data_IF_971466915068
#
_entry.id   IF_971466915068
#
_cell.length_a   1.000
_cell.length_b   1.000
_cell.length_c   1.000
_cell.angle_alpha   90.00
_cell.angle_beta   90.00
_cell.angle_gamma   90.00
#
_symmetry.space_group_name_H-M   'P 1'
#
loop_
_entity.id
_entity.type
_entity.pdbx_description
1 polymer ?
#
# COMPACT_ATOMS: atom_id res chain seq x y z
N UNK A 1 7.57 -29.59 -9.73
CA UNK A 1 6.17 -29.87 -9.25
C UNK A 1 5.48 -28.96 -9.68
N UNK A 2 3.98 -28.60 -11.00
CA UNK A 2 3.71 -27.71 -11.44
C UNK A 2 2.23 -28.19 -10.62
N UNK A 3 1.82 -26.79 -9.35
CA UNK A 3 0.49 -27.04 -8.88
C UNK A 3 0.06 -25.95 -9.77
N UNK A 4 -1.38 -27.03 -10.24
CA UNK A 4 -1.98 -26.61 -11.56
C UNK A 4 -3.51 -25.96 -10.82
N UNK A 5 -3.45 -25.44 -9.45
CA UNK A 5 -4.77 -24.81 -8.86
C UNK A 5 -4.51 -23.24 -9.04
N UNK A 6 -5.09 -22.37 -9.79
CA UNK A 6 -4.99 -20.81 -9.57
C UNK A 6 -5.62 -20.47 -8.08
N UNK A 7 -5.29 -20.49 -7.15
CA UNK A 7 -6.31 -19.79 -5.85
C UNK A 7 -6.10 -18.29 -6.25
N UNK A 8 -7.37 -18.14 -6.78
CA UNK A 8 -7.92 -16.58 -6.13
C UNK A 8 -7.75 -15.68 -5.32
N UNK A 9 -6.63 -15.11 -4.79
CA UNK A 9 -6.00 -14.36 -3.70
C UNK A 9 -6.89 -13.03 -3.81
N UNK A 10 -7.44 -12.60 -2.81
CA UNK A 10 -7.90 -11.21 -3.07
C UNK A 10 -7.47 -10.17 -2.15
N UNK A 11 -6.54 -10.45 -1.31
CA UNK A 11 -5.51 -9.78 -0.52
C UNK A 11 -4.34 -8.69 -1.38
N UNK A 12 -4.36 -8.99 -2.83
CA UNK A 12 -3.38 -8.24 -3.82
C UNK A 12 -4.44 -7.22 -4.02
N UNK A 13 -5.72 -7.08 -3.60
CA UNK A 13 -6.73 -6.02 -4.40
C UNK A 13 -6.77 -4.82 -2.91
N UNK A 14 -6.42 -5.32 -1.79
CA UNK A 14 -7.10 -4.73 -0.35
C UNK A 14 -6.34 -2.76 -0.62
N UNK A 15 -5.07 -2.92 -1.24
CA UNK A 15 -4.68 -1.20 -1.19
C UNK A 15 -5.46 -0.67 -2.10
N UNK A 16 -5.81 -0.65 -2.98
CA UNK A 16 -6.49 0.08 -4.18
C UNK A 16 -8.22 -0.14 -3.45
N UNK A 17 -8.65 -1.38 -2.97
CA UNK A 17 -10.11 -1.30 -2.24
C UNK A 17 -9.83 -0.36 -1.02
N UNK A 18 -9.31 0.01 -0.42
CA UNK A 18 -9.18 0.96 1.19
C UNK A 18 -9.11 1.84 0.59
N UNK A 19 -8.08 2.06 -1.14
CA UNK A 19 -8.46 3.79 -1.39
C UNK A 19 -9.39 4.01 -1.92
N UNK A 20 -10.34 3.42 -2.76
CA UNK A 20 -11.54 3.95 -2.73
C UNK A 20 -12.53 4.00 -2.28
N UNK A 21 -12.54 2.71 -0.60
CA UNK A 21 -13.62 2.81 0.39
C UNK A 21 -13.50 4.26 1.15
N UNK A 22 -12.04 4.70 1.22
CA UNK A 22 -12.11 5.93 1.92
C UNK A 22 -12.59 6.88 0.91
N UNK A 23 -11.90 7.36 -0.40
CA UNK A 23 -12.09 8.69 -1.54
C UNK A 23 -13.79 8.19 -1.24
N UNK A 24 -14.95 7.30 -1.13
CA UNK A 24 -16.07 7.58 -1.74
C UNK A 24 -16.51 7.93 -0.35
N UNK A 25 -16.21 7.17 0.53
CA UNK A 25 -16.56 7.91 1.94
C UNK A 25 -16.93 9.26 2.25
N UNK A 26 -15.25 10.16 2.04
CA UNK A 26 -15.26 11.18 2.56
C UNK A 26 -15.93 12.10 1.36
N UNK A 27 -15.61 11.68 0.33
CA UNK A 27 -16.93 12.45 -0.99
C UNK A 27 -18.28 12.54 -0.64
N UNK A 28 -18.95 11.04 -0.06
CA UNK A 28 -20.15 11.81 0.93
C UNK A 28 -20.45 12.58 1.16
N UNK A 29 -19.66 12.57 2.61
CA UNK A 29 -19.55 13.15 4.11
C UNK A 29 -19.15 14.91 3.22
N UNK A 30 -17.81 15.06 2.76
CA UNK A 30 -17.56 16.53 2.75
C UNK A 30 -18.74 17.28 2.03
N UNK A 31 -18.73 16.40 0.58
CA UNK A 31 -19.71 17.24 -0.90
C UNK A 31 -20.98 17.43 -0.09
N UNK A 32 -21.93 16.16 0.78
CA UNK A 32 -23.71 16.70 1.25
C UNK A 32 -23.38 17.85 2.27
N UNK A 33 -22.42 17.83 3.26
CA UNK A 33 -22.03 18.25 3.95
C UNK A 33 -21.40 20.10 3.74
N UNK A 34 -20.89 19.95 2.44
CA UNK A 34 -20.40 21.44 1.71
C UNK A 34 -22.13 21.90 1.31
N UNK A 35 -22.70 21.30 0.69
CA UNK A 35 -23.98 21.58 -0.52
C UNK A 35 -25.34 21.52 0.40
N UNK A 36 -25.04 20.89 1.83
CA UNK A 36 -26.24 21.35 2.67
C UNK A 36 -25.90 22.94 3.65
N UNK A 37 -24.69 23.07 3.98
CA UNK A 37 -24.15 24.11 4.60
C UNK A 37 -24.09 25.40 3.38
N UNK A 38 -24.10 25.25 2.39
CA UNK A 38 -24.05 26.11 1.32
C UNK A 38 -25.61 26.36 0.97
N UNK A 39 -26.36 25.79 0.98
CA UNK A 39 -27.93 25.66 0.51
C UNK A 39 -28.82 26.57 1.54
N UNK A 40 -27.72 26.14 3.28
CA UNK A 40 -28.62 26.84 4.43
C UNK A 40 -28.38 28.09 4.26
N UNK A 41 -27.48 28.70 3.56
CA UNK A 41 -27.51 30.42 3.62
C UNK A 41 -28.38 30.75 2.55
N UNK A 42 -29.47 30.28 2.02
CA UNK A 42 -30.02 31.05 1.35
C UNK A 42 -29.52 31.60 -0.71
N UNK A 43 -28.45 30.64 -0.42
CA UNK A 43 -27.55 30.73 -1.99
C UNK A 43 -28.50 30.14 -3.43
N UNK A 44 -28.80 31.05 -4.16
CA UNK A 44 -28.92 30.15 -5.36
C UNK A 44 -28.90 28.77 -5.98
N UNK A 45 -29.88 27.76 -6.56
CA UNK A 45 -29.83 26.88 -6.71
C UNK A 45 -28.00 26.47 -7.85
N UNK A 46 -27.91 27.76 -8.79
CA UNK A 46 -26.59 27.97 -9.54
C UNK A 46 -25.06 27.90 -8.13
N UNK A 47 -25.66 28.39 -7.53
CA UNK A 47 -24.49 28.85 -6.56
C UNK A 47 -24.04 27.18 -6.24
N UNK A 48 -25.44 26.97 -5.24
CA UNK A 48 -24.81 25.08 -4.63
C UNK A 48 -24.61 24.37 -5.40
N UNK A 49 -25.03 24.38 -6.77
CA UNK A 49 -24.52 23.58 -7.82
C UNK A 49 -22.74 23.88 -7.93
N UNK A 50 -22.69 25.18 -8.36
CA UNK A 50 -21.11 25.67 -8.79
C UNK A 50 -20.43 24.90 -7.44
N UNK A 51 -20.75 25.18 -6.36
CA UNK A 51 -20.13 24.96 -5.01
C UNK A 51 -19.83 23.23 -4.94
N UNK A 52 -20.82 22.61 -5.34
CA UNK A 52 -20.36 21.10 -5.46
C UNK A 52 -20.08 20.27 -6.21
N UNK A 53 -19.98 21.12 -7.58
CA UNK A 53 -19.05 20.87 -8.61
C UNK A 53 -17.24 21.39 -8.03
N UNK A 54 -17.00 22.23 -8.22
CA UNK A 54 -15.88 23.02 -7.63
C UNK A 54 -15.42 22.30 -5.83
N UNK A 55 -16.41 21.88 -4.88
CA UNK A 55 -15.60 21.06 -3.64
C UNK A 55 -15.79 19.56 -4.29
N UNK A 56 -16.32 18.64 -5.50
CA UNK A 56 -16.14 17.52 -6.11
C UNK A 56 -14.57 17.82 -6.18
N UNK A 57 -14.42 18.66 -7.45
CA UNK A 57 -12.91 18.81 -8.07
C UNK A 57 -11.93 18.55 -7.06
N UNK A 58 -11.67 19.89 -5.79
CA UNK A 58 -10.99 20.40 -4.83
C UNK A 58 -10.98 18.67 -4.45
N UNK A 59 -11.58 18.07 -4.06
CA UNK A 59 -11.71 17.25 -2.93
C UNK A 59 -11.02 16.04 -3.38
N UNK A 60 -11.79 15.12 -4.72
CA UNK A 60 -10.77 14.41 -5.43
C UNK A 60 -9.68 14.64 -5.76
N UNK A 61 -8.88 15.69 -5.93
CA UNK A 61 -7.96 16.27 -6.48
C UNK A 61 -7.03 16.07 -5.16
N UNK A 62 -7.65 16.60 -3.77
CA UNK A 62 -6.99 16.23 -2.36
C UNK A 62 -6.48 14.94 -2.22
N UNK A 63 -7.15 14.26 -2.48
CA UNK A 63 -7.48 12.53 -1.97
C UNK A 63 -6.43 11.76 -3.32
N UNK A 64 -6.47 12.11 -4.53
CA UNK A 64 -5.72 11.43 -5.15
C UNK A 64 -4.07 12.15 -4.57
N UNK A 65 -4.19 13.26 -4.16
CA UNK A 65 -2.56 13.87 -3.67
C UNK A 65 -2.29 12.96 -2.57
N UNK A 66 -3.14 12.78 -1.40
CA UNK A 66 -2.66 12.42 -0.13
C UNK A 66 -1.85 10.90 -0.56
N UNK A 67 -3.19 10.55 -1.04
CA UNK A 67 -3.32 8.54 -1.71
C UNK A 67 -2.02 8.06 -1.93
N UNK A 68 -1.82 8.92 -3.12
CA UNK A 68 -0.17 9.32 -4.12
C UNK A 68 1.01 9.44 -2.86
N UNK A 69 0.95 10.73 -2.24
CA UNK A 69 2.19 10.84 -1.38
C UNK A 69 2.33 9.66 -0.43
N UNK A 70 0.88 9.10 0.24
CA UNK A 70 1.11 7.95 1.52
C UNK A 70 1.87 6.79 1.09
N UNK A 71 0.95 6.27 -0.52
CA UNK A 71 2.04 4.82 -1.02
C UNK A 71 3.08 4.93 -1.94
N UNK A 72 3.34 6.45 -2.10
CA UNK A 72 4.81 6.67 -2.46
C UNK A 72 6.18 6.72 -1.67
N UNK A 73 5.47 7.42 -0.01
CA UNK A 73 5.99 7.12 0.69
C UNK A 73 6.75 5.68 1.52
N UNK A 74 5.77 4.92 1.45
CA UNK A 74 5.40 3.20 1.82
C UNK A 74 6.84 2.36 0.58
N UNK A 75 6.53 3.29 -0.60
CA UNK A 75 7.52 2.26 -1.89
C UNK A 75 8.97 3.22 -1.72
N UNK A 76 9.04 4.21 -1.16
CA UNK A 76 10.20 5.00 -0.98
C UNK A 76 11.07 4.39 0.67
N UNK A 77 10.49 4.10 1.45
CA UNK A 77 11.13 3.12 2.83
C UNK A 77 11.21 1.60 2.27
N UNK A 78 10.55 1.03 1.32
CA UNK A 78 10.64 -0.33 1.29
C UNK A 78 12.45 0.10 0.37
N UNK A 79 12.54 0.52 -0.55
CA UNK A 79 13.44 1.00 -1.38
C UNK A 79 14.72 1.40 -0.86
N UNK A 80 14.06 1.99 0.30
CA UNK A 80 16.05 2.35 0.84
C UNK A 80 16.16 1.00 1.79
N UNK A 81 15.14 0.60 2.35
CA UNK A 81 15.88 -0.58 3.53
C UNK A 81 16.09 -1.72 2.29
N UNK A 82 16.06 -2.27 1.38
CA UNK A 82 16.38 -2.94 0.51
C UNK A 82 17.81 -2.28 -0.48
N UNK A 83 18.27 -0.99 -0.09
CA UNK A 83 19.45 -0.54 -0.38
C UNK A 83 20.16 -0.71 1.00
N UNK A 84 19.77 -0.81 1.85
CA UNK A 84 20.25 -1.25 3.23
C UNK A 84 20.57 -2.34 3.25
N UNK A 85 20.02 -3.39 3.32
CA UNK A 85 20.09 -4.72 2.60
C UNK A 85 21.35 -4.92 1.55
N UNK A 86 21.20 -4.42 0.76
CA UNK A 86 22.42 -4.83 -0.15
C UNK A 86 23.94 -4.40 0.50
N UNK A 87 23.95 -3.38 0.97
CA UNK A 87 25.24 -3.09 1.63
C UNK A 87 25.77 -4.13 2.53
N UNK A 88 24.31 -4.29 3.62
CA UNK A 88 24.96 -5.47 4.53
C UNK A 88 25.20 -6.82 4.13
N UNK A 89 24.62 -7.22 3.34
CA UNK A 89 25.15 -8.48 2.58
C UNK A 89 26.30 -8.68 1.66
N UNK A 90 26.62 -7.05 1.25
CA UNK A 90 28.14 -7.14 0.81
C UNK A 90 29.08 -7.36 1.99
N UNK A 91 28.89 -6.13 3.38
CA UNK A 91 30.11 -5.52 4.24
C UNK A 91 29.79 -7.29 4.95
N UNK A 92 28.70 -7.63 5.60
CA UNK A 92 28.53 -8.89 6.40
C UNK A 92 28.25 -9.91 6.13
N UNK A 93 27.74 -10.72 4.84
CA UNK A 93 27.37 -11.95 4.53
C UNK A 93 27.54 -12.82 5.39
N UNK A 94 28.24 -13.01 6.38
CA UNK A 94 27.93 -13.94 7.44
C UNK A 94 27.08 -13.46 8.76
N UNK A 95 27.15 -12.33 9.25
CA UNK A 95 26.15 -11.73 9.73
C UNK A 95 24.83 -11.82 9.54
N UNK A 96 24.38 -11.74 8.50
CA UNK A 96 23.43 -11.49 7.46
C UNK A 96 22.77 -12.97 7.37
N UNK A 97 23.43 -14.15 7.40
CA UNK A 97 23.35 -15.43 7.08
C UNK A 97 22.94 -16.03 8.73
N UNK A 98 23.49 -15.55 9.70
CA UNK A 98 22.97 -15.83 11.00
C UNK A 98 21.66 -14.77 11.36
N UNK A 99 22.03 -13.84 10.85
CA UNK A 99 20.47 -13.25 11.12
C UNK A 99 19.09 -14.14 10.32
N UNK A 100 19.56 -14.50 9.31
CA UNK A 100 18.06 -15.00 8.44
C UNK A 100 17.99 -16.38 9.50
N UNK A 101 18.89 -16.95 9.90
CA UNK A 101 19.22 -18.38 10.52
C UNK A 101 18.14 -17.86 12.05
N UNK A 102 18.31 -16.69 12.05
CA UNK A 102 17.72 -16.54 13.94
C UNK A 102 16.21 -15.88 13.46
N UNK A 103 16.15 -15.12 12.21
CA UNK A 103 14.28 -15.70 11.84
C UNK A 103 13.62 -16.99 11.80
N UNK A 104 14.27 -17.52 11.49
CA UNK A 104 14.09 -19.45 10.76
C UNK A 104 13.52 -19.89 12.16
N UNK A 105 14.46 -19.54 12.97
CA UNK A 105 14.56 -20.16 14.54
C UNK A 105 13.47 -19.60 15.45
N UNK A 106 13.38 -18.58 15.45
CA UNK A 106 11.83 -17.73 16.10
C UNK A 106 10.65 -18.07 15.27
N UNK A 107 11.02 -18.67 14.42
CA UNK A 107 9.73 -19.35 13.75
C UNK A 107 9.45 -20.73 14.18
N UNK A 108 10.10 -21.49 14.77
CA UNK A 108 10.38 -22.92 15.37
C UNK A 108 11.30 -23.80 15.05
N UNK A 109 12.25 -23.03 13.65
CA UNK A 109 13.05 -24.32 13.07
C UNK A 109 14.13 -25.03 14.44
N UNK A 110 14.61 -26.22 14.31
CA UNK A 110 15.23 -26.37 14.89
C UNK A 110 17.13 -25.46 14.61
N UNK A 111 17.95 -24.96 15.60
CA UNK A 111 19.14 -24.45 14.55
C UNK A 111 19.64 -25.20 13.74
N UNK A 112 20.04 -26.39 13.54
CA UNK A 112 20.45 -26.63 12.22
C UNK A 112 19.95 -27.14 11.28
N UNK A 113 18.32 -26.60 11.80
CA UNK A 113 17.47 -26.84 10.42
C UNK A 113 17.29 -25.92 9.78
N UNK A 114 17.82 -24.30 10.56
CA UNK A 114 17.40 -23.09 10.50
C UNK A 114 18.70 -22.40 9.30
N UNK A 115 19.94 -23.31 10.02
CA UNK A 115 21.05 -22.56 9.36
C UNK A 115 21.07 -23.71 7.95
N UNK A 116 20.86 -24.34 7.78
CA UNK A 116 20.53 -24.63 6.66
C UNK A 116 19.64 -24.46 5.66
N UNK A 117 18.09 -23.69 6.20
CA UNK A 117 17.47 -23.15 5.07
C UNK A 117 17.45 -21.52 4.93
N UNK A 118 18.37 -20.92 5.84
CA UNK A 118 19.03 -19.77 5.54
C UNK A 118 20.53 -19.82 4.42
N UNK A 119 21.21 -20.97 4.74
CA UNK A 119 22.41 -20.98 3.45
C UNK A 119 21.90 -20.94 1.87
N UNK A 120 20.95 -21.69 1.84
CA UNK A 120 19.64 -22.75 0.82
C UNK A 120 19.18 -21.51 -0.02
N UNK A 121 18.28 -20.72 1.03
CA UNK A 121 17.72 -19.41 0.40
C UNK A 121 18.85 -18.29 0.33
N UNK A 122 19.41 -18.26 0.96
CA UNK A 122 21.01 -17.05 0.62
C UNK A 122 21.74 -17.09 -0.46
N UNK A 123 21.85 -18.84 -0.92
CA UNK A 123 22.45 -19.53 -2.16
C UNK A 123 21.62 -18.77 -3.60
N UNK A 124 20.30 -19.01 -3.15
CA UNK A 124 19.45 -18.87 -4.14
C UNK A 124 19.18 -17.39 -4.83
N UNK A 125 18.79 -16.55 -3.27
CA UNK A 125 19.02 -15.09 -4.16
C UNK A 125 18.56 -14.49 -1.91
N UNK A 126 19.77 -14.14 -1.66
CA UNK A 126 19.74 -13.65 0.01
C UNK A 126 19.07 -12.49 -0.19
N UNK A 127 18.92 -11.27 -0.87
CA UNK A 127 18.14 -9.94 -1.30
C UNK A 127 16.60 -10.40 -1.26
N UNK A 128 16.19 -11.31 -1.95
CA UNK A 128 14.61 -11.74 -1.82
C UNK A 128 14.37 -12.59 -0.82
N UNK A 129 15.10 -13.38 -0.27
CA UNK A 129 15.02 -14.06 1.41
C UNK A 129 15.07 -12.44 2.64
N UNK A 130 15.74 -11.61 2.58
CA UNK A 130 15.79 -10.82 3.94
C UNK A 130 14.48 -10.12 3.41
N UNK A 131 14.52 -9.54 2.29
CA UNK A 131 13.22 -8.71 1.92
C UNK A 131 12.18 -9.24 2.48
N UNK A 132 11.51 -10.59 2.06
CA UNK A 132 10.69 -11.66 2.11
C UNK A 132 10.63 -11.27 3.77
N UNK A 133 11.26 -12.09 4.69
CA UNK A 133 11.82 -12.66 5.96
C UNK A 133 11.78 -12.09 6.75
N UNK A 134 12.93 -10.79 6.61
CA UNK A 134 12.87 -9.52 7.45
C UNK A 134 12.48 -8.56 7.50
N UNK A 135 12.55 -8.33 6.14
CA UNK A 135 11.66 -6.95 6.13
C UNK A 135 10.45 -6.79 5.49
N UNK A 136 9.64 -7.59 5.71
CA UNK A 136 8.46 -8.04 5.30
C UNK A 136 7.60 -7.50 4.17
N UNK A 137 8.97 -7.48 3.05
CA UNK A 137 8.50 -6.99 1.39
C UNK A 137 8.17 -7.85 0.59
N UNK A 138 7.04 -8.15 0.52
CA UNK A 138 5.72 -9.31 -0.57
C UNK A 138 5.45 -8.58 -1.80
N UNK A 139 4.78 -8.92 -2.78
CA UNK A 139 4.42 -8.70 -4.10
C UNK A 139 3.19 -8.60 -3.37
N UNK A 140 2.44 -9.10 -2.88
CA UNK A 140 0.80 -9.06 -2.71
C UNK A 140 0.86 -7.55 -1.86
N UNK A 141 1.50 -7.13 -1.40
CA UNK A 141 1.31 -5.35 -0.50
C UNK A 141 2.26 -4.59 -1.53
N UNK A 142 2.79 -4.72 -2.67
CA UNK A 142 3.52 -3.89 -3.31
C UNK A 142 2.56 -2.40 -3.30
N UNK A 143 3.70 -1.08 -3.09
CA UNK A 143 2.96 -0.17 -3.14
C UNK A 143 2.82 0.17 -4.74
N UNK A 144 1.49 0.85 -4.98
CA UNK A 144 0.78 0.85 -6.43
C UNK A 144 0.00 2.82 -6.41
N UNK A 145 1.12 3.20 -6.42
CA UNK A 145 0.94 4.75 -5.76
C UNK A 145 -0.21 5.44 -6.61
N UNK A 146 -0.46 5.00 -7.84
CA UNK A 146 -1.03 5.72 -8.84
C UNK A 146 -2.23 5.00 -9.13
N UNK A 147 -2.00 3.67 -8.32
CA UNK A 147 -3.57 2.95 -8.31
C UNK A 147 -4.23 2.98 -7.27
N UNK A 148 -3.70 3.46 -6.25
CA UNK A 148 -4.43 3.69 -5.39
C UNK A 148 -4.91 5.25 -5.24
N UNK A 149 -4.15 6.21 -5.68
CA UNK A 149 -4.79 7.39 -5.97
C UNK A 149 -6.07 7.81 -6.82
N UNK A 150 -5.95 6.99 -8.12
CA UNK A 150 -6.79 7.18 -9.14
C UNK A 150 -7.91 6.48 -8.12
N UNK A 151 -8.06 5.19 -7.83
CA UNK A 151 -9.04 4.16 -7.39
C UNK A 151 -9.93 5.51 -6.22
N UNK A 152 -8.94 6.16 -5.30
CA UNK A 152 -9.78 6.85 -4.50
C UNK A 152 -10.49 8.59 -5.02
N UNK A 153 -9.82 9.18 -6.52
CA UNK A 153 -10.24 10.06 -6.85
C UNK A 153 -11.83 9.55 -7.21
N UNK A 154 -11.54 8.25 -8.07
CA UNK A 154 -12.37 8.03 -8.75
C UNK A 154 -13.61 7.73 -7.63
N UNK A 155 -13.62 7.65 -6.83
CA UNK A 155 -14.81 7.02 -5.79
C UNK A 155 -14.69 8.10 -4.91
N UNK A 156 -14.48 9.04 -4.90
CA UNK A 156 -14.75 10.13 -4.42
C UNK A 156 -15.66 11.42 -5.27
N UNK A 157 -15.30 11.23 -6.10
CA UNK A 157 -16.47 12.08 -7.59
C UNK A 157 -17.84 11.12 -7.41
N UNK A 158 -17.42 9.60 -7.39
CA UNK A 158 -18.75 9.19 -7.71
C UNK A 158 -19.77 9.18 -6.19
N UNK A 159 -18.85 9.16 -4.96
CA UNK A 159 -19.85 8.57 -3.54
C UNK A 159 -20.82 9.63 -3.41
N UNK A 160 -20.38 11.22 -4.00
CA UNK A 160 -21.74 11.94 -3.20
C UNK A 160 -22.85 11.68 -4.77
N UNK A 161 -22.98 11.04 -5.38
CA UNK A 161 -23.76 10.38 -6.23
C UNK A 161 -24.68 9.56 -6.46
N UNK A 162 -24.64 9.17 -4.97
CA UNK A 162 -24.90 7.86 -4.44
C UNK A 162 -26.24 8.14 -3.08
#
# INVERSE_FOLDING_TARGET
>A
MNSRHPERHRSGRAGWLRAAVLGANDGIVSVAGLLVGIAATGASHEGVLAAGVAGTVAGAMSMAAGEYVSVQSQADAERADLALERRELRQAPEDELDELAAIYRARGLDPALARRVAEQLSRHDALAAHARDELGITDTLRARPLQAAGASAAAFCVGPAL
#
